data_IF_567807140509
#
_entry.id   IF_567807140509
#
_cell.length_a   1.000
_cell.length_b   1.000
_cell.length_c   1.000
_cell.angle_alpha   90.00
_cell.angle_beta   90.00
_cell.angle_gamma   90.00
#
_symmetry.space_group_name_H-M   'P 1'
#
loop_
_entity.id
_entity.type
_entity.pdbx_description
1 polymer ?
#
# COMPACT_ATOMS: atom_id res chain seq x y z
N UNK A 1 9.28 21.35 5.10
CA UNK A 1 8.75 22.46 5.35
C UNK A 1 6.93 22.49 6.80
N UNK A 2 7.11 22.59 8.04
CA UNK A 2 6.17 22.80 9.09
C UNK A 2 5.61 24.50 8.94
N UNK A 3 4.56 24.45 7.79
CA UNK A 3 3.39 25.69 8.07
C UNK A 3 2.52 25.26 9.40
N UNK A 4 2.25 26.25 10.33
CA UNK A 4 1.55 26.67 11.47
C UNK A 4 1.07 27.90 11.85
N UNK A 5 -0.20 28.39 12.50
CA UNK A 5 -0.35 29.17 13.30
C UNK A 5 -0.91 28.87 14.21
N UNK A 6 0.12 30.32 15.30
CA UNK A 6 0.12 30.26 16.97
C UNK A 6 -0.93 31.00 17.23
N UNK A 7 -1.85 30.02 18.49
CA UNK A 7 -2.70 30.86 19.07
C UNK A 7 -2.40 31.05 20.06
N UNK A 8 -2.83 31.64 20.83
CA UNK A 8 -2.81 32.29 22.46
C UNK A 8 -2.71 31.28 23.31
N UNK A 9 -4.37 30.55 23.14
CA UNK A 9 -4.98 29.36 23.70
C UNK A 9 -5.86 28.77 22.60
N UNK A 10 -5.43 27.03 22.43
CA UNK A 10 -6.58 26.35 21.81
C UNK A 10 -8.05 26.52 21.70
N UNK A 11 -8.23 26.33 20.30
CA UNK A 11 -9.85 26.84 19.94
C UNK A 11 -10.93 25.38 21.42
N UNK A 12 -11.45 25.27 22.17
CA UNK A 12 -12.39 24.41 22.56
C UNK A 12 -13.47 23.57 21.66
N UNK A 13 -13.38 22.34 21.64
CA UNK A 13 -14.32 21.26 20.86
C UNK A 13 -12.89 21.13 19.97
N UNK A 14 -12.47 21.47 19.50
CA UNK A 14 -11.36 21.04 18.07
C UNK A 14 -11.12 19.29 18.04
N UNK A 15 -11.40 18.84 16.87
CA UNK A 15 -11.14 17.50 16.99
C UNK A 15 -9.30 17.68 16.47
N UNK A 16 -8.94 16.62 17.10
CA UNK A 16 -6.97 16.30 16.60
C UNK A 16 -7.25 15.60 15.50
N UNK A 17 -6.09 15.90 13.83
CA UNK A 17 -5.41 15.23 13.14
C UNK A 17 -4.93 13.75 13.31
N UNK A 18 -5.39 12.45 12.68
CA UNK A 18 -4.95 11.41 13.12
C UNK A 18 -4.68 10.74 11.64
N UNK A 19 -3.69 9.92 11.59
CA UNK A 19 -3.25 8.56 10.78
C UNK A 19 -2.83 7.61 11.15
N UNK A 20 -3.25 6.56 10.46
CA UNK A 20 -2.92 5.70 10.51
C UNK A 20 -2.69 4.60 9.72
N UNK A 21 -1.12 3.98 9.57
CA UNK A 21 -0.97 3.03 8.47
C UNK A 21 -1.53 1.67 9.13
N UNK A 22 -1.78 0.65 8.28
CA UNK A 22 -2.04 -0.44 7.96
C UNK A 22 -1.68 -1.82 6.89
N UNK A 23 -1.46 -3.14 7.29
CA UNK A 23 -1.16 -3.98 6.30
C UNK A 23 -1.72 -5.36 6.53
N UNK A 24 -1.48 -6.13 5.17
CA UNK A 24 -2.36 -7.40 5.45
C UNK A 24 -1.33 -8.04 4.24
N UNK A 25 -0.84 -8.63 4.59
CA UNK A 25 0.21 -8.99 3.50
C UNK A 25 0.40 -11.04 3.56
N UNK A 26 -0.29 -12.18 3.22
CA UNK A 26 -1.21 -11.72 1.85
C UNK A 26 -2.56 -11.76 3.07
N UNK A 27 -3.73 -11.15 1.94
CA UNK A 27 -4.49 -11.17 3.06
C UNK A 27 -5.43 -12.68 2.96
N UNK A 28 -6.22 -13.12 3.89
CA UNK A 28 -6.46 -14.31 4.05
C UNK A 28 -7.64 -14.55 3.08
N UNK A 29 -7.28 -15.16 1.78
CA UNK A 29 -9.05 -15.40 1.22
C UNK A 29 -9.80 -16.62 1.78
N UNK A 30 -10.71 -15.93 1.41
CA UNK A 30 -12.02 -17.29 1.88
C UNK A 30 -12.13 -18.01 0.62
N UNK A 31 -12.54 -19.24 1.06
CA UNK A 31 -13.31 -20.19 -0.58
C UNK A 31 -14.44 -20.29 0.02
N UNK A 32 -14.99 -20.36 -1.28
CA UNK A 32 -16.45 -20.81 -1.62
C UNK A 32 -16.58 -22.49 -0.49
N UNK A 33 -17.47 -22.52 -0.09
CA UNK A 33 -18.07 -23.76 0.56
C UNK A 33 -18.01 -25.02 -1.03
N UNK A 34 -16.96 -26.03 -0.89
CA UNK A 34 -16.50 -26.90 -1.86
C UNK A 34 -15.56 -26.27 -2.75
N UNK A 35 -14.89 -25.89 -2.45
CA UNK A 35 -13.93 -24.88 -3.15
C UNK A 35 -12.45 -25.54 -2.54
N UNK A 36 -11.95 -26.48 -2.44
CA UNK A 36 -10.38 -26.78 -2.21
C UNK A 36 -9.20 -25.80 -2.27
N UNK A 37 -9.26 -25.02 -3.37
CA UNK A 37 -8.21 -24.15 -3.49
C UNK A 37 -8.67 -23.31 -4.98
N UNK A 38 -7.92 -22.01 -4.78
CA UNK A 38 -8.67 -21.02 -6.06
C UNK A 38 -7.51 -20.95 -7.56
N UNK A 39 -8.21 -20.91 -8.31
CA UNK A 39 -7.62 -20.93 -9.75
C UNK A 39 -8.43 -19.99 -10.99
N UNK A 40 -7.24 -19.39 -11.46
CA UNK A 40 -7.81 -18.08 -12.37
C UNK A 40 -9.17 -18.14 -12.91
N UNK A 41 -9.76 -19.45 -13.10
CA UNK A 41 -10.98 -19.28 -13.68
C UNK A 41 -12.14 -20.01 -12.55
N UNK A 42 -12.30 -19.59 -11.03
CA UNK A 42 -12.75 -19.20 -10.24
C UNK A 42 -13.10 -18.44 -9.35
N UNK A 43 -12.02 -17.29 -9.78
CA UNK A 43 -11.41 -16.38 -9.09
C UNK A 43 -12.65 -15.25 -9.54
N UNK A 44 -13.48 -15.31 -10.28
CA UNK A 44 -14.19 -14.74 -10.88
C UNK A 44 -15.63 -15.47 -10.92
N UNK A 45 -16.92 -14.66 -10.59
CA UNK A 45 -18.09 -15.23 -10.26
C UNK A 45 -18.65 -15.58 -9.16
N UNK A 46 -19.70 -15.93 -8.90
CA UNK A 46 -20.46 -16.20 -7.78
C UNK A 46 -19.68 -17.38 -6.75
N UNK A 47 -19.19 -16.76 -6.05
CA UNK A 47 -18.22 -17.70 -5.23
C UNK A 47 -18.44 -17.16 -3.71
N UNK A 48 -19.58 -16.79 -3.28
CA UNK A 48 -19.52 -16.74 -2.08
C UNK A 48 -20.54 -15.62 -1.84
N UNK A 49 -21.22 -15.70 -0.50
CA UNK A 49 -21.47 -14.44 0.15
C UNK A 49 -20.52 -13.63 1.55
N UNK A 50 -20.50 -12.43 1.90
CA UNK A 50 -19.78 -12.25 2.72
C UNK A 50 -21.43 -11.31 3.26
N UNK A 51 -21.99 -11.85 4.68
CA UNK A 51 -23.08 -11.60 5.12
C UNK A 51 -22.39 -10.91 6.62
N UNK A 52 -21.06 -10.65 6.75
CA UNK A 52 -20.59 -10.38 7.97
C UNK A 52 -19.54 -9.28 8.19
N UNK A 53 -19.16 -9.24 7.17
CA UNK A 53 -17.32 -8.21 7.10
C UNK A 53 -16.47 -8.47 7.61
N UNK A 54 -16.39 -9.50 8.65
CA UNK A 54 -15.49 -9.75 9.42
C UNK A 54 -14.12 -10.17 8.77
N UNK A 55 -14.10 -10.56 7.89
CA UNK A 55 -12.41 -11.47 6.77
C UNK A 55 -12.11 -9.97 6.22
N UNK A 56 -12.56 -9.11 5.98
CA UNK A 56 -12.39 -7.71 5.19
C UNK A 56 -11.41 -7.07 5.87
N UNK A 57 -10.67 -6.65 4.71
CA UNK A 57 -9.36 -6.03 5.46
C UNK A 57 -9.70 -4.34 5.95
N UNK A 58 -8.45 -4.22 7.55
CA UNK A 58 -9.67 -3.53 8.19
C UNK A 58 -8.80 -2.25 7.51
N UNK A 59 -8.98 -1.13 7.22
CA UNK A 59 -8.56 0.42 6.72
C UNK A 59 -8.42 1.45 7.80
N UNK A 60 -10.01 1.17 8.80
CA UNK A 60 -9.65 2.57 9.61
C UNK A 60 -10.54 1.44 10.77
N UNK A 61 -10.13 1.62 12.33
CA UNK A 61 -11.20 1.17 13.38
C UNK A 61 -10.48 2.11 14.61
N UNK A 62 -11.60 2.74 14.93
CA UNK A 62 -11.49 4.06 16.19
C UNK A 62 -12.74 3.70 16.75
N UNK A 63 -12.54 4.74 18.09
CA UNK A 63 -13.24 4.86 19.15
C UNK A 63 -13.55 6.23 19.86
N UNK A 64 -14.57 6.71 19.85
CA UNK A 64 -14.60 8.37 19.93
C UNK A 64 -15.54 8.72 19.26
N UNK A 65 -15.76 10.45 18.79
CA UNK A 65 -16.21 11.09 18.43
C UNK A 65 -15.42 11.61 17.17
N UNK A 66 -15.62 11.41 15.93
CA UNK A 66 -15.27 11.87 14.83
C UNK A 66 -16.13 11.78 13.50
N UNK A 67 -14.38 12.70 12.44
CA UNK A 67 -15.02 12.42 11.07
C UNK A 67 -13.76 11.43 10.31
N UNK A 68 -14.10 10.54 9.48
CA UNK A 68 -13.42 9.81 8.87
C UNK A 68 -13.49 10.61 7.39
N UNK A 69 -12.06 11.38 6.58
CA UNK A 69 -12.00 12.18 5.84
C UNK A 69 -11.24 11.48 5.20
N UNK A 70 -10.72 10.33 4.80
CA UNK A 70 -10.68 9.93 3.64
C UNK A 70 -9.52 8.48 4.00
N UNK A 71 -8.65 8.07 2.71
CA UNK A 71 -7.63 6.73 2.94
C UNK A 71 -6.54 6.98 1.73
N UNK A 72 -5.32 6.70 1.81
CA UNK A 72 -4.54 6.00 0.58
C UNK A 72 -5.06 4.49 0.43
N UNK A 73 -5.13 3.92 -0.54
CA UNK A 73 -4.79 2.26 -0.30
C UNK A 73 -3.94 1.64 -1.58
N UNK A 74 -3.25 1.06 -0.98
CA UNK A 74 -2.45 0.29 -1.80
C UNK A 74 -2.67 -1.54 -1.98
N UNK A 75 -2.34 -2.00 -3.18
CA UNK A 75 -2.70 -3.25 -3.05
C UNK A 75 -1.60 -3.83 -4.29
N UNK A 76 -0.85 -4.47 -3.94
CA UNK A 76 0.03 -5.51 -4.43
C UNK A 76 -0.92 -6.71 -5.07
N UNK A 77 -1.43 -6.79 -6.29
CA UNK A 77 -2.06 -7.81 -6.72
C UNK A 77 -1.29 -8.77 -7.20
N UNK A 78 -1.02 -9.61 -6.59
CA UNK A 78 0.05 -10.98 -6.43
C UNK A 78 -1.07 -11.96 -7.58
N UNK A 79 -2.59 -12.40 -7.22
CA UNK A 79 -3.50 -13.02 -8.17
C UNK A 79 -3.47 -12.86 -9.34
N UNK A 80 -3.59 -11.57 -9.62
CA UNK A 80 -3.43 -11.21 -11.41
C UNK A 80 -4.61 -10.74 -11.78
N UNK A 81 -5.15 -10.58 -12.87
CA UNK A 81 -7.07 -10.06 -12.94
C UNK A 81 -7.38 -8.74 -12.64
N UNK A 82 -8.80 -8.87 -12.74
CA UNK A 82 -9.74 -7.91 -12.02
C UNK A 82 -9.85 -8.44 -10.28
N UNK A 83 -8.88 -7.35 -9.30
CA UNK A 83 -8.56 -7.55 -8.03
C UNK A 83 -10.08 -6.67 -7.12
N UNK A 84 -10.38 -5.65 -7.88
CA UNK A 84 -11.55 -4.94 -7.31
C UNK A 84 -12.74 -4.92 -7.11
N UNK A 85 -13.68 -6.37 -7.25
CA UNK A 85 -14.69 -6.28 -7.47
C UNK A 85 -14.81 -6.30 -5.54
N UNK A 86 -13.88 -5.92 -4.62
CA UNK A 86 -14.37 -5.92 -3.31
C UNK A 86 -15.37 -5.01 -2.65
N UNK A 87 -16.19 -4.65 -2.36
CA UNK A 87 -17.37 -3.91 -0.93
C UNK A 87 -16.73 -3.08 -0.17
N UNK A 88 -17.06 -1.67 -0.11
CA UNK A 88 -16.53 -1.17 1.38
C UNK A 88 -17.72 -1.80 2.45
N UNK A 89 -17.29 -2.06 3.65
CA UNK A 89 -18.74 -1.92 4.45
C UNK A 89 -17.93 -1.05 5.49
N UNK A 90 -18.36 -0.26 6.03
CA UNK A 90 -18.33 1.00 7.15
C UNK A 90 -19.71 0.85 8.24
N UNK A 91 -19.19 0.26 8.99
CA UNK A 91 -20.02 -0.10 10.26
C UNK A 91 -19.80 1.56 11.38
N UNK A 92 -20.95 1.68 11.65
CA UNK A 92 -20.93 3.11 12.05
C UNK A 92 -21.69 2.72 13.69
N UNK A 93 -20.50 3.78 14.87
CA UNK A 93 -21.80 3.32 16.18
C UNK A 93 -22.12 2.11 16.49
N UNK A 94 -21.50 0.79 16.11
CA UNK A 94 -22.27 -0.63 16.60
C UNK A 94 -23.27 -1.33 15.58
N UNK A 95 -23.18 -0.37 14.20
CA UNK A 95 -23.97 -1.19 13.48
C UNK A 95 -23.50 -2.83 13.16
N UNK A 96 -24.96 -3.47 12.81
CA UNK A 96 -24.30 -4.81 12.66
C UNK A 96 -24.37 -5.13 11.18
N UNK A 97 -24.49 -5.83 10.51
CA UNK A 97 -24.68 -6.20 8.96
C UNK A 97 -26.22 -6.07 8.77
N UNK A 98 -26.40 -5.82 7.31
CA UNK A 98 -25.61 -4.49 6.91
C UNK A 98 -25.51 -3.52 7.02
N UNK A 99 -24.06 -3.20 6.79
CA UNK A 99 -24.19 -1.97 7.47
C UNK A 99 -24.89 -0.58 6.39
N UNK A 100 -24.87 0.74 7.22
CA UNK A 100 -25.67 1.57 6.33
C UNK A 100 -24.78 2.39 4.98
N UNK A 101 -23.60 2.01 5.43
CA UNK A 101 -22.35 2.77 4.13
C UNK A 101 -21.97 1.06 3.44
N UNK A 102 -22.48 0.25 2.42
CA UNK A 102 -22.34 -1.11 1.46
C UNK A 102 -21.83 -0.67 0.48
N UNK A 103 -21.36 -0.74 -0.28
CA UNK A 103 -20.32 -0.14 -1.53
C UNK A 103 -20.49 -1.34 -2.67
N UNK A 104 -20.27 -1.02 -3.52
CA UNK A 104 -20.28 -2.16 -4.89
C UNK A 104 -19.39 -2.76 -5.86
N UNK A 105 -18.03 -1.74 -5.52
CA UNK A 105 -16.70 -2.65 -5.75
C UNK A 105 -15.67 -1.29 -5.38
N UNK A 106 -14.08 -1.67 -5.62
CA UNK A 106 -13.17 -1.13 -5.04
C UNK A 106 -13.03 -0.20 -5.67
N UNK A 107 -13.48 -0.05 -7.02
CA UNK A 107 -12.97 1.43 -8.10
C UNK A 107 -14.23 2.30 -7.56
N UNK A 108 -15.75 2.04 -7.32
CA UNK A 108 -16.00 2.78 -7.42
C UNK A 108 -15.99 4.03 -6.16
N UNK A 109 -15.36 3.33 -5.02
CA UNK A 109 -15.22 3.72 -4.06
C UNK A 109 -14.19 5.21 -4.27
N UNK A 110 -12.83 4.71 -5.13
CA UNK A 110 -12.26 5.34 -5.17
C UNK A 110 -12.45 6.46 -6.82
N UNK A 111 -13.27 6.44 -7.44
CA UNK A 111 -14.07 7.62 -8.31
C UNK A 111 -13.57 6.92 -9.99
N UNK A 112 -13.72 5.93 -9.58
CA UNK A 112 -13.16 4.49 -10.93
C UNK A 112 -14.59 4.11 -11.25
N UNK A 113 -14.35 3.03 -12.42
CA UNK A 113 -15.31 2.16 -12.64
C UNK A 113 -15.36 1.88 -13.88
N UNK A 114 -15.76 0.78 -14.30
CA UNK A 114 -15.41 -0.65 -15.23
C UNK A 114 -13.53 -1.25 -15.43
N UNK A 115 -13.53 -1.33 -13.99
CA UNK A 115 -11.78 -1.79 -14.19
C UNK A 115 -10.79 -1.04 -14.70
N UNK A 116 -10.66 0.39 -14.16
CA UNK A 116 -9.63 1.31 -14.39
C UNK A 116 -8.17 0.29 -14.33
N UNK A 117 -7.36 0.74 -15.87
CA UNK A 117 -6.35 -0.01 -16.04
C UNK A 117 -5.64 1.28 -16.87
N UNK A 118 -5.86 2.43 -16.84
CA UNK A 118 -4.66 3.37 -16.90
C UNK A 118 -5.06 4.60 -15.45
N UNK A 119 -3.91 5.29 -15.24
CA UNK A 119 -3.68 6.46 -14.16
C UNK A 119 -4.65 7.34 -14.13
N UNK A 120 -5.38 8.16 -13.28
CA UNK A 120 -6.09 9.33 -13.35
C UNK A 120 -5.91 9.68 -11.87
N UNK A 121 -5.37 11.30 -11.56
CA UNK A 121 -6.09 11.75 -10.62
C UNK A 121 -6.69 13.43 -10.84
N UNK A 122 -7.94 13.09 -10.01
CA UNK A 122 -8.60 13.84 -9.24
C UNK A 122 -8.21 14.72 -7.82
N UNK A 123 -8.81 15.95 -7.48
CA UNK A 123 -8.98 16.43 -6.30
C UNK A 123 -8.69 15.86 -5.18
N UNK A 124 -10.06 15.04 -5.37
CA UNK A 124 -10.18 13.86 -3.90
C UNK A 124 -10.34 12.59 -4.12
N UNK A 125 -9.90 12.34 -5.73
CA UNK A 125 -10.47 10.64 -6.07
C UNK A 125 -9.10 10.52 -7.15
N UNK A 126 -8.79 9.57 -7.23
CA UNK A 126 -7.73 9.06 -7.73
C UNK A 126 -7.03 7.53 -8.00
N UNK A 127 -6.97 6.67 -9.34
CA UNK A 127 -5.61 5.40 -9.01
C UNK A 127 -4.71 6.60 -9.69
N UNK A 128 -3.32 6.70 -8.68
CA UNK A 128 -2.49 7.35 -9.25
C UNK A 128 -1.45 6.30 -9.53
N UNK A 129 -1.47 5.22 -8.86
CA UNK A 129 -0.38 4.03 -9.84
C UNK A 129 -1.40 2.77 -9.95
N UNK A 130 -0.98 2.18 -11.25
CA UNK A 130 -1.30 1.44 -11.78
C UNK A 130 -0.34 0.45 -12.99
N UNK A 131 0.31 -0.15 -12.26
CA UNK A 131 1.63 0.04 -12.53
C UNK A 131 1.79 -1.21 -13.99
N UNK A 132 0.60 -2.17 -13.95
CA UNK A 132 0.17 -2.67 -15.32
C UNK A 132 -0.88 -2.87 -15.63
N UNK A 133 -1.43 -3.28 -16.94
CA UNK A 133 -2.95 -2.71 -17.67
C UNK A 133 -3.27 -4.24 -17.62
N UNK A 134 -3.13 -5.15 -16.81
CA UNK A 134 -3.70 -6.30 -16.69
C UNK A 134 -4.30 -6.42 -15.28
N UNK A 135 -3.77 -4.92 -14.53
CA UNK A 135 -3.79 -5.25 -13.08
C UNK A 135 -2.99 -5.64 -12.22
N UNK A 136 -2.33 -6.89 -12.78
CA UNK A 136 -1.08 -7.09 -11.99
C UNK A 136 -0.12 -6.13 -11.09
N UNK A 137 0.56 -7.13 -10.07
CA UNK A 137 1.20 -5.78 -9.34
C UNK A 137 0.80 -4.94 -8.66
N UNK A 138 1.30 -3.69 -8.18
CA UNK A 138 1.41 -2.44 -7.54
C UNK A 138 0.18 -1.53 -8.27
N UNK A 139 -0.90 -1.26 -7.61
CA UNK A 139 -1.94 -0.65 -7.75
C UNK A 139 -1.67 0.71 -6.64
N UNK A 140 -2.30 1.93 -6.78
CA UNK A 140 -2.52 2.59 -5.68
C UNK A 140 -3.44 3.48 -6.22
N UNK A 141 -4.39 3.91 -4.98
CA UNK A 141 -5.88 4.91 -4.92
C UNK A 141 -5.79 5.70 -3.98
N UNK A 142 -6.18 6.32 -4.45
CA UNK A 142 -7.32 7.58 -3.04
C UNK A 142 -8.59 8.24 -3.00
N UNK A 143 -8.95 8.04 -1.72
CA UNK A 143 -10.36 8.92 -1.37
C UNK A 143 -9.89 9.59 -0.15
N UNK A 144 -10.33 11.04 -0.25
CA UNK A 144 -10.86 12.20 0.46
C UNK A 144 -11.94 12.80 0.82
N UNK A 145 -12.43 12.25 1.63
CA UNK A 145 -14.29 13.31 1.81
C UNK A 145 -13.94 14.21 2.53
N UNK A 146 -13.46 15.14 1.85
CA UNK A 146 -13.24 16.62 2.31
C UNK A 146 -15.15 17.19 2.28
N UNK A 147 -15.90 17.19 1.63
CA UNK A 147 -16.89 17.82 1.43
C UNK A 147 -18.44 16.71 1.75
N UNK A 148 -18.02 15.44 2.09
CA UNK A 148 -18.64 14.33 2.31
C UNK A 148 -17.92 13.46 3.41
N UNK A 149 -17.33 14.15 4.61
CA UNK A 149 -17.13 13.45 5.79
C UNK A 149 -17.68 11.76 6.24
N UNK A 150 -17.58 10.92 6.58
CA UNK A 150 -17.90 9.94 6.92
C UNK A 150 -18.00 9.98 8.78
N UNK A 151 -19.18 10.40 9.78
CA UNK A 151 -19.11 10.44 10.73
C UNK A 151 -19.59 9.47 11.78
N UNK A 152 -18.97 9.51 12.88
CA UNK A 152 -19.35 8.75 13.93
C UNK A 152 -19.12 9.75 15.24
N UNK A 153 -19.91 8.91 16.05
CA UNK A 153 -20.38 9.71 17.49
C UNK A 153 -19.72 8.66 18.71
N UNK A 154 -19.41 7.36 18.33
CA UNK A 154 -19.05 6.54 19.58
C UNK A 154 -18.06 5.52 19.11
N UNK A 155 -18.08 5.22 17.78
CA UNK A 155 -16.90 4.54 16.81
C UNK A 155 -17.15 4.34 15.47
N UNK A 156 -16.05 3.93 14.70
CA UNK A 156 -16.35 3.34 13.49
C UNK A 156 -15.14 2.28 13.17
N UNK A 157 -15.64 1.35 12.10
CA UNK A 157 -14.74 0.32 11.25
C UNK A 157 -14.90 0.49 10.19
N UNK A 158 -14.05 0.82 9.12
CA UNK A 158 -14.13 0.84 7.94
C UNK A 158 -13.48 -0.13 6.91
N UNK A 159 -13.97 -0.83 6.51
CA UNK A 159 -13.37 -2.43 5.96
C UNK A 159 -13.71 -2.18 4.11
N UNK A 160 -12.86 -3.12 3.80
CA UNK A 160 -13.06 -3.06 2.35
C UNK A 160 -12.45 -5.00 2.16
N UNK A 161 -13.48 -5.67 1.23
CA UNK A 161 -13.30 -6.97 0.58
C UNK A 161 -11.87 -6.77 0.34
N UNK A 162 -11.48 -7.68 0.20
CA UNK A 162 -10.19 -8.12 -0.79
C UNK A 162 -10.50 -9.02 -2.21
N UNK A 163 -11.03 -8.36 -3.00
CA UNK A 163 -11.94 -9.04 -3.76
C UNK A 163 -13.31 -9.68 -3.67
N UNK A 164 -14.15 -10.18 -4.30
CA UNK A 164 -15.04 -10.22 -3.96
C UNK A 164 -15.28 -11.43 -2.55
N UNK A 165 -16.23 -11.10 -1.72
CA UNK A 165 -16.37 -12.02 -0.62
C UNK A 165 -14.80 -12.33 -0.22
N UNK A 166 -13.95 -11.57 -0.35
CA UNK A 166 -12.29 -11.57 0.37
C UNK A 166 -12.04 -12.83 -0.37
N UNK A 167 -11.94 -12.99 -1.58
CA UNK A 167 -11.53 -13.89 -2.45
C UNK A 167 -9.80 -14.57 -2.44
N UNK A 168 -9.75 -13.01 -2.80
CA UNK A 168 -8.20 -12.79 -3.26
C UNK A 168 -7.21 -13.04 -1.97
N UNK A 169 -5.91 -13.89 -2.02
CA UNK A 169 -4.96 -13.46 -0.94
C UNK A 169 -3.52 -12.24 -1.96
N UNK A 170 -4.31 -11.10 -1.61
CA UNK A 170 -3.11 -9.96 -1.90
C UNK A 170 -2.89 -9.30 -1.46
N UNK A 171 -1.77 -8.12 -1.55
CA UNK A 171 -1.01 -7.46 -0.06
C UNK A 171 -1.66 -5.99 0.01
N UNK A 172 -2.57 -5.74 1.09
CA UNK A 172 -3.02 -4.80 1.17
C UNK A 172 -2.22 -3.57 1.95
N UNK A 173 -1.81 -2.80 1.59
CA UNK A 173 -1.84 -1.71 2.61
C UNK A 173 -2.53 -0.06 2.77
N UNK A 174 -2.52 0.41 3.62
CA UNK A 174 -3.51 1.43 3.95
C UNK A 174 -3.35 3.03 4.43
N UNK A 175 -3.00 4.00 4.57
CA UNK A 175 -2.60 5.11 5.68
C UNK A 175 -4.56 5.59 5.66
N UNK A 176 -4.97 5.33 6.42
CA UNK A 176 -6.70 5.78 7.14
C UNK A 176 -6.58 7.73 7.47
N UNK A 177 -7.15 8.09 6.94
CA UNK A 177 -7.27 9.78 7.79
C UNK A 177 -8.25 10.24 8.34
N UNK A 178 -8.33 10.49 9.70
CA UNK A 178 -10.17 11.24 10.24
C UNK A 178 -9.44 12.16 11.67
N UNK A 179 -9.96 12.42 12.10
CA UNK A 179 -10.52 14.20 13.03
C UNK A 179 -11.46 13.18 13.97
N UNK A 180 -10.82 12.95 15.53
CA UNK A 180 -11.99 12.88 16.64
C UNK A 180 -11.24 13.86 17.71
N UNK A 181 -12.03 13.81 18.91
CA UNK A 181 -11.97 14.37 20.08
C UNK A 181 -10.84 13.30 20.81
N UNK A 182 -10.62 13.78 21.70
CA UNK A 182 -9.85 13.28 22.97
C UNK A 182 -10.84 12.34 24.00
N UNK A 183 -11.02 11.85 24.41
CA UNK A 183 -9.50 10.51 24.33
C UNK A 183 -9.86 9.25 23.33
N UNK A 184 -9.04 9.18 22.64
CA UNK A 184 -9.25 7.63 21.60
C UNK A 184 -8.78 6.76 22.31
N UNK A 185 -8.79 5.54 21.37
CA UNK A 185 -8.26 4.31 21.70
C UNK A 185 -6.64 4.14 21.33
N UNK A 186 -6.04 3.49 21.71
CA UNK A 186 -4.62 3.35 21.69
C UNK A 186 -4.38 2.87 20.39
N UNK A 187 -3.68 3.40 19.68
CA UNK A 187 -2.98 2.79 18.47
C UNK A 187 -2.14 1.44 18.66
N UNK A 188 -2.91 0.22 17.20
CA UNK A 188 -1.45 -0.69 17.28
C UNK A 188 -0.59 -0.17 17.08
N UNK A 189 0.79 -0.25 17.61
CA UNK A 189 2.36 -0.53 17.17
C UNK A 189 2.39 -0.67 15.80
N UNK A 190 2.97 0.24 14.71
CA UNK A 190 3.11 0.03 13.67
C UNK A 190 4.23 -1.31 13.30
N UNK A 191 3.55 -1.94 12.03
CA UNK A 191 4.53 -2.90 12.29
C UNK A 191 6.42 -2.87 11.73
N UNK A 192 6.59 -3.83 12.22
CA UNK A 192 8.51 -3.94 12.42
C UNK A 192 8.61 -3.46 10.49
N UNK A 193 9.46 -2.76 10.31
CA UNK A 193 10.36 -2.05 8.87
C UNK A 193 10.49 -3.51 8.43
N UNK A 194 11.08 -4.96 8.67
CA UNK A 194 11.15 -5.92 7.76
C UNK A 194 9.58 -6.73 7.46
N UNK A 195 8.47 -6.34 8.22
CA UNK A 195 7.14 -7.06 7.73
C UNK A 195 6.06 -5.80 6.92
N UNK A 196 6.94 -4.65 6.70
CA UNK A 196 6.69 -3.66 5.96
C UNK A 196 7.59 -3.57 4.51
N UNK A 197 8.45 -4.48 4.19
CA UNK A 197 9.31 -4.10 2.84
C UNK A 197 8.01 -4.76 1.78
N UNK A 198 8.23 -3.94 0.54
CA UNK A 198 7.56 -4.55 -0.53
C UNK A 198 7.76 -6.19 -1.05
N UNK A 199 7.02 -6.63 -1.68
CA UNK A 199 6.75 -8.10 -2.45
C UNK A 199 8.08 -7.56 -3.37
N UNK A 200 9.13 -8.48 -3.60
CA UNK A 200 9.38 -8.51 -4.79
C UNK A 200 9.35 -10.37 -5.42
N UNK A 201 9.42 -10.09 -6.80
CA UNK A 201 9.16 -11.14 -7.39
C UNK A 201 10.24 -12.00 -7.48
N UNK A 202 9.90 -13.76 -7.50
CA UNK A 202 11.64 -14.67 -7.31
C UNK A 202 12.88 -14.31 -7.91
N UNK A 203 12.50 -13.63 -9.58
CA UNK A 203 13.43 -13.30 -10.12
C UNK A 203 14.15 -11.57 -9.80
N UNK A 204 13.45 -11.14 -8.91
CA UNK A 204 14.28 -9.68 -8.46
C UNK A 204 15.01 -10.06 -6.57
N UNK A 205 14.09 -11.26 -6.05
CA UNK A 205 14.96 -11.56 -4.94
C UNK A 205 16.57 -11.42 -4.96
N UNK A 206 17.06 -12.27 -5.81
CA UNK A 206 18.51 -12.20 -5.65
C UNK A 206 19.27 -11.00 -6.02
N UNK A 207 18.63 -10.08 -7.26
CA UNK A 207 18.58 -8.89 -7.31
C UNK A 207 19.02 -8.22 -5.93
N UNK A 208 18.00 -8.13 -5.01
CA UNK A 208 17.20 -6.99 -4.47
C UNK A 208 18.73 -7.56 -2.96
N UNK A 209 19.01 -9.33 -2.91
CA UNK A 209 20.22 -9.43 -1.83
C UNK A 209 21.20 -9.14 -1.81
N UNK A 210 21.55 -8.95 -3.31
CA UNK A 210 23.07 -8.92 -4.02
C UNK A 210 23.23 -7.54 -3.35
N UNK A 211 22.25 -6.48 -3.89
CA UNK A 211 22.47 -5.11 -3.42
C UNK A 211 22.71 -4.58 -1.96
N UNK A 212 21.78 -5.76 -1.30
CA UNK A 212 22.01 -5.35 0.41
C UNK A 212 23.47 -5.73 0.24
N UNK A 213 24.01 -6.75 0.04
CA UNK A 213 25.39 -7.33 0.54
C UNK A 213 26.68 -6.01 -0.01
N UNK A 214 26.21 -5.24 -1.15
CA UNK A 214 26.68 -4.28 -1.67
C UNK A 214 26.71 -2.92 -0.61
N UNK A 215 25.96 -2.79 -0.28
CA UNK A 215 25.30 -1.36 0.56
C UNK A 215 25.85 -2.02 2.12
N UNK A 216 25.55 -3.29 2.58
CA UNK A 216 26.64 -3.60 3.61
C UNK A 216 27.88 -3.49 3.62
N UNK A 217 28.93 -3.50 2.33
CA UNK A 217 30.28 -3.41 2.35
C UNK A 217 30.17 -1.89 2.27
N UNK A 218 29.49 -1.17 1.73
CA UNK A 218 29.98 0.03 1.33
C UNK A 218 29.70 1.13 2.81
N UNK A 219 28.49 0.98 3.52
CA UNK A 219 28.48 1.30 5.30
C UNK A 219 29.37 1.35 5.66
N UNK A 220 29.94 -0.15 5.86
CA UNK A 220 31.41 -0.52 6.70
C UNK A 220 32.85 0.50 6.29
N UNK A 221 32.53 0.95 4.88
CA UNK A 221 34.05 1.31 4.10
C UNK A 221 33.97 2.91 4.10
N UNK A 222 33.24 3.68 5.16
CA UNK A 222 32.40 4.79 5.24
C UNK A 222 31.03 5.67 4.59
N UNK A 223 30.43 4.58 3.95
CA UNK A 223 29.29 4.97 3.77
C UNK A 223 29.33 5.80 2.45
N UNK A 224 28.54 7.40 2.65
CA UNK A 224 28.59 8.55 1.78
C UNK A 224 29.57 8.70 1.14
N UNK A 225 31.17 8.59 1.99
CA UNK A 225 32.24 8.74 1.79
C UNK A 225 32.72 8.25 0.84
N UNK A 226 32.51 6.55 0.86
CA UNK A 226 32.58 5.40 0.13
C UNK A 226 33.25 5.43 -1.11
N UNK A 227 32.79 6.56 -1.95
CA UNK A 227 33.09 7.34 -3.09
C UNK A 227 33.75 8.18 -3.58
N UNK A 228 34.52 8.89 -2.63
CA UNK A 228 35.35 10.40 -2.65
C UNK A 228 36.17 9.59 -3.05
N UNK A 229 36.82 8.94 -2.76
CA UNK A 229 38.12 8.30 -3.31
C UNK A 229 38.40 8.13 -4.44
N UNK A 230 37.62 8.38 -5.50
CA UNK A 230 37.71 7.63 -6.71
C UNK A 230 37.80 9.01 -7.92
N UNK A 231 38.01 8.31 -8.93
CA UNK A 231 38.02 9.53 -10.08
C UNK A 231 36.70 10.33 -10.28
N UNK A 232 36.24 11.23 -11.05
CA UNK A 232 35.42 12.35 -11.21
C UNK A 232 34.61 11.14 -12.13
N UNK A 233 35.50 10.83 -13.32
CA UNK A 233 35.19 9.48 -14.31
C UNK A 233 34.55 8.78 -13.42
N UNK A 234 35.49 7.67 -12.98
CA UNK A 234 34.43 6.64 -12.12
C UNK A 234 32.83 6.96 -10.86
N UNK A 235 33.34 8.33 -10.55
CA UNK A 235 31.75 8.24 -9.96
C UNK A 235 30.87 9.02 -10.65
N UNK A 236 30.96 9.29 -12.10
CA UNK A 236 30.14 9.75 -13.15
C UNK A 236 29.51 8.12 -13.37
N UNK A 237 30.59 7.67 -13.81
CA UNK A 237 29.98 6.08 -14.62
C UNK A 237 29.07 5.36 -13.09
N UNK A 238 29.88 5.42 -12.35
CA UNK A 238 28.60 4.66 -10.62
C UNK A 238 27.50 5.60 -11.24
N UNK A 239 27.35 6.62 -11.04
CA UNK A 239 25.85 7.50 -11.31
C UNK A 239 25.30 7.00 -12.26
N UNK A 240 25.63 6.89 -13.63
CA UNK A 240 24.87 6.69 -13.97
C UNK A 240 24.58 5.65 -14.31
N UNK A 241 25.49 4.54 -14.00
CA UNK A 241 25.03 3.00 -13.35
C UNK A 241 24.10 2.74 -12.86
N UNK A 242 23.68 3.35 -11.46
CA UNK A 242 22.63 3.44 -10.68
C UNK A 242 21.04 3.90 -10.72
N UNK A 243 21.67 5.15 -12.41
CA UNK A 243 20.35 5.19 -12.73
C UNK A 243 19.61 4.51 -13.83
N UNK A 244 20.93 3.54 -14.69
CA UNK A 244 20.17 2.63 -15.31
C UNK A 244 20.04 0.92 -14.75
N UNK A 245 20.58 0.88 -12.99
CA UNK A 245 19.59 -0.58 -12.71
C UNK A 245 18.47 0.31 -12.42
N UNK A 246 18.26 1.81 -11.73
CA UNK A 246 16.32 1.98 -11.04
C UNK A 246 15.82 1.34 -12.23
N UNK A 247 15.88 1.98 -13.30
CA UNK A 247 15.46 1.84 -14.78
C UNK A 247 14.65 0.40 -15.08
N UNK A 248 16.06 0.09 -14.80
CA UNK A 248 15.84 -1.66 -15.11
C UNK A 248 15.05 -2.54 -14.22
N UNK A 249 15.02 -1.92 -13.01
CA UNK A 249 14.56 -3.01 -11.84
C UNK A 249 12.90 -1.94 -12.20
N UNK A 250 12.17 -0.94 -12.77
CA UNK A 250 11.51 -0.46 -12.74
C UNK A 250 10.66 -0.99 -13.69
N UNK A 251 11.45 -1.69 -14.85
CA UNK A 251 10.95 -2.30 -16.37
C UNK A 251 10.97 -4.25 -15.56
N UNK A 252 10.84 -4.21 -14.26
CA UNK A 252 11.64 -5.81 -14.16
C UNK A 252 12.50 -6.53 -14.97
N UNK A 253 13.75 -5.84 -15.54
CA UNK A 253 14.86 -6.34 -16.26
C UNK A 253 15.87 -7.01 -14.80
N UNK A 254 15.39 -7.67 -14.27
CA UNK A 254 16.50 -8.08 -13.11
C UNK A 254 17.58 -8.18 -13.42
N UNK A 255 17.87 -9.26 -14.38
CA UNK A 255 19.12 -9.31 -14.50
C UNK A 255 19.66 -8.72 -15.89
N UNK A 256 19.50 -7.70 -16.20
CA UNK A 256 20.20 -6.41 -16.82
C UNK A 256 20.42 -5.73 -15.27
N UNK A 257 19.43 -5.19 -14.38
CA UNK A 257 20.50 -4.37 -13.13
C UNK A 257 21.10 -5.56 -12.37
N UNK A 258 21.44 -6.01 -12.34
CA UNK A 258 22.38 -7.35 -11.88
C UNK A 258 24.01 -7.13 -12.37
N UNK A 259 23.50 -7.31 -13.61
CA UNK A 259 24.83 -7.02 -14.41
C UNK A 259 25.48 -5.58 -14.33
N UNK A 260 24.37 -4.27 -13.92
CA UNK A 260 24.70 -3.24 -14.04
C UNK A 260 25.74 -2.94 -12.57
N UNK A 261 25.38 -3.98 -11.59
CA UNK A 261 25.65 -3.45 -9.98
C UNK A 261 26.66 -4.31 -10.32
N UNK A 262 27.33 -5.93 -11.18
CA UNK A 262 28.66 -6.46 -11.45
C UNK A 262 29.49 -4.78 -12.01
N UNK A 263 29.11 -3.92 -13.15
CA UNK A 263 30.34 -3.27 -13.42
C UNK A 263 30.48 -1.94 -12.19
N UNK A 264 29.31 -1.95 -11.45
CA UNK A 264 30.17 -1.02 -9.97
C UNK A 264 30.49 -1.77 -9.57
N UNK A 265 30.51 -3.01 -8.92
CA UNK A 265 31.74 -3.97 -8.26
C UNK A 265 32.78 -4.03 -8.52
N UNK A 266 32.99 -3.80 -10.40
CA UNK A 266 34.05 -3.93 -10.71
C UNK A 266 35.35 -2.47 -10.40
N UNK A 267 34.52 -1.51 -10.81
CA UNK A 267 34.78 -0.15 -10.46
C UNK A 267 34.89 0.23 -8.97
N UNK A 268 34.27 -0.21 -8.32
CA UNK A 268 34.47 0.51 -7.00
C UNK A 268 34.97 -0.73 -6.13
N UNK A 269 35.71 -1.78 -6.79
CA UNK A 269 36.80 -2.70 -6.23
C UNK A 269 36.15 -3.02 -5.34
N UNK A 270 34.49 -3.41 -5.27
CA UNK A 270 33.83 -4.40 -3.93
C UNK A 270 34.12 -5.67 -3.77
N UNK A 271 34.38 -5.96 -2.36
CA UNK A 271 34.48 -7.58 -2.71
C UNK A 271 33.45 -7.85 -1.57
N UNK A 272 32.49 -8.86 -2.16
CA UNK A 272 31.26 -8.90 -1.71
C UNK A 272 31.53 -10.36 -1.66
N UNK A 273 31.31 -10.63 -0.33
CA UNK A 273 31.48 -12.39 0.62
C UNK A 273 29.82 -13.00 0.22
#
# INVERSE_FOLDING_TARGET
>A
HIDYEEYPEPEDGLARFHAQWRRENPCKAILAEGVEKLTPENQTGDIGKNLTGKENYVILEAEGRGNYVGCILNVDNIAGGWWGEGDDMIFIDGEKWPPSFHGTGTEEIFGGGACPNVEYSGPYTGFHLISRSDWSGKNSMYRFFVADPIRFQRSIKVTIEHGHANNLANDYSSVAYWYQTESHKEFSPILLSERRVPIVPPEGEELVEKERRIYEVIQKKGGAFFWAKYSKRDREKIISLRGQINEAFDEEEYQKASRFWDDIIKIGRIKVE
#
